data_IF_549373706589
#
_entry.id   IF_549373706589
#
_cell.length_a   1.000
_cell.length_b   1.000
_cell.length_c   1.000
_cell.angle_alpha   90.00
_cell.angle_beta   90.00
_cell.angle_gamma   90.00
#
_symmetry.space_group_name_H-M   'P 1'
#
loop_
_entity.id
_entity.type
_entity.pdbx_description
1 polymer ?
#
# COMPACT_ATOMS: atom_id res chain seq x y z
N UNK A 1 -18.95 -10.90 -20.83
CA UNK A 1 -17.20 -11.02 -20.41
C UNK A 1 -17.51 -9.53 -20.40
N UNK A 2 -17.52 -9.21 -18.87
CA UNK A 2 -17.68 -7.67 -18.54
C UNK A 2 -15.94 -7.20 -18.61
N UNK A 3 -15.81 -5.52 -19.39
CA UNK A 3 -15.09 -5.19 -19.78
C UNK A 3 -14.80 -3.58 -19.45
N UNK A 4 -14.42 -3.16 -18.09
CA UNK A 4 -14.42 -1.72 -17.54
C UNK A 4 -13.16 -1.15 -17.07
N UNK A 5 -13.01 0.29 -17.78
CA UNK A 5 -12.20 1.02 -17.64
C UNK A 5 -12.38 1.87 -16.21
N UNK A 6 -10.95 1.50 -15.65
CA UNK A 6 -11.10 1.92 -14.00
C UNK A 6 -9.97 3.19 -14.28
N UNK A 7 -9.98 4.14 -13.19
CA UNK A 7 -9.60 5.30 -13.03
C UNK A 7 -9.36 5.39 -11.87
N UNK A 8 -7.92 5.49 -11.26
CA UNK A 8 -7.31 6.01 -9.76
C UNK A 8 -6.69 7.23 -9.77
N UNK A 9 -6.99 7.99 -8.92
CA UNK A 9 -6.22 9.72 -8.59
C UNK A 9 -6.42 9.97 -7.10
N UNK A 10 -6.68 8.89 -6.31
CA UNK A 10 -6.97 9.18 -4.25
C UNK A 10 -6.36 10.27 -3.94
N UNK A 11 -4.83 10.04 -4.46
CA UNK A 11 -3.66 10.52 -3.95
C UNK A 11 -2.48 10.86 -4.79
N UNK A 12 -1.35 10.20 -5.25
CA UNK A 12 -0.37 11.00 -6.09
C UNK A 12 0.16 9.78 -7.15
N UNK A 13 -0.41 9.10 -7.67
CA UNK A 13 -1.11 8.26 -8.65
C UNK A 13 -1.66 8.74 -9.62
N UNK A 14 -1.35 9.25 -10.49
CA UNK A 14 -3.06 8.77 -11.42
C UNK A 14 -2.59 7.40 -13.00
N UNK A 15 -3.72 6.84 -12.19
CA UNK A 15 -3.85 5.83 -13.21
C UNK A 15 -5.06 5.10 -13.85
N UNK A 16 -4.94 4.52 -15.03
CA UNK A 16 -5.99 3.52 -15.34
C UNK A 16 -5.70 2.98 -16.13
N UNK A 17 -6.83 1.46 -16.51
CA UNK A 17 -6.26 0.13 -16.46
C UNK A 17 -7.68 -0.04 -16.95
N UNK A 18 -7.75 -1.31 -17.92
CA UNK A 18 -8.77 -1.93 -18.27
C UNK A 18 -8.68 -3.17 -17.98
N UNK A 19 -9.69 -3.75 -16.91
CA UNK A 19 -10.10 -4.74 -16.34
C UNK A 19 -11.35 -6.14 -16.82
N UNK A 20 -11.11 -6.97 -17.09
CA UNK A 20 -12.26 -8.45 -17.86
C UNK A 20 -12.32 -9.43 -16.49
N UNK A 21 -13.79 -9.13 -16.06
CA UNK A 21 -14.17 -9.84 -14.98
C UNK A 21 -13.95 -9.55 -13.65
N UNK A 22 -13.21 -8.65 -13.70
CA UNK A 22 -12.65 -8.05 -12.33
C UNK A 22 -11.58 -9.15 -11.88
N UNK A 23 -10.76 -9.97 -12.95
CA UNK A 23 -9.69 -10.37 -12.30
C UNK A 23 -8.66 -10.47 -13.87
N UNK A 24 -8.79 -10.21 -14.99
CA UNK A 24 -7.64 -10.15 -16.22
C UNK A 24 -7.50 -8.84 -16.43
N UNK A 25 -5.98 -8.31 -15.83
CA UNK A 25 -5.75 -7.18 -16.80
C UNK A 25 -5.21 -7.32 -17.74
N UNK A 26 -5.86 -6.45 -18.59
CA UNK A 26 -5.46 -5.96 -20.17
C UNK A 26 -3.95 -4.52 -20.27
N UNK A 27 -4.63 -3.93 -19.31
CA UNK A 27 -4.31 -2.68 -19.45
C UNK A 27 -3.55 -2.60 -17.87
N UNK A 28 -2.42 -2.07 -17.31
CA UNK A 28 -2.74 -1.25 -16.21
C UNK A 28 -1.02 0.03 -16.31
N UNK A 29 -1.77 1.26 -16.46
CA UNK A 29 -1.08 2.52 -16.81
C UNK A 29 -0.75 3.44 -15.33
N UNK A 30 0.33 3.81 -14.93
CA UNK A 30 0.66 4.28 -13.83
C UNK A 30 1.40 5.48 -13.57
N UNK A 31 0.93 6.69 -13.73
CA UNK A 31 2.17 7.98 -13.44
C UNK A 31 2.06 8.48 -12.68
N UNK A 32 3.30 8.13 -11.80
CA UNK A 32 3.81 8.57 -10.41
C UNK A 32 4.13 9.57 -10.22
N UNK A 33 3.68 10.39 -9.20
CA UNK A 33 4.35 11.79 -8.90
C UNK A 33 5.48 11.35 -7.66
N UNK A 34 6.01 10.67 -7.56
CA UNK A 34 6.67 10.46 -6.41
C UNK A 34 8.10 11.21 -6.22
N UNK A 35 8.88 11.55 -7.74
CA UNK A 35 9.62 12.49 -8.17
C UNK A 35 9.37 13.57 -7.64
N UNK A 36 8.08 14.32 -8.02
CA UNK A 36 7.33 15.67 -7.73
C UNK A 36 7.71 15.87 -6.24
N UNK A 37 7.37 14.57 -5.61
CA UNK A 37 6.99 15.11 -4.13
C UNK A 37 7.97 15.18 -3.19
N UNK A 38 9.17 14.12 -3.34
CA UNK A 38 10.62 13.98 -3.19
C UNK A 38 10.94 15.10 -2.58
N UNK A 39 10.73 16.00 -2.95
CA UNK A 39 11.52 17.76 -3.31
C UNK A 39 10.50 18.17 -1.84
N UNK A 40 9.38 17.76 -1.65
CA UNK A 40 8.79 18.41 -0.48
C UNK A 40 8.89 17.18 0.92
N UNK A 41 9.08 16.06 0.66
CA UNK A 41 9.70 15.66 1.89
C UNK A 41 8.04 14.54 2.25
N UNK A 42 7.29 14.91 1.08
CA UNK A 42 5.80 13.99 1.14
C UNK A 42 4.96 14.54 0.10
N UNK A 43 3.47 13.82 -0.01
CA UNK A 43 2.67 14.69 -0.86
C UNK A 43 1.89 16.29 -0.96
N UNK A 44 2.08 16.95 -1.23
CA UNK A 44 1.61 18.33 -0.95
C UNK A 44 -0.01 18.22 -1.82
N UNK A 45 -0.92 18.35 -1.77
CA UNK A 45 -2.08 17.88 -2.29
C UNK A 45 -2.34 18.86 -3.18
N UNK A 46 -2.53 19.99 -3.31
CA UNK A 46 -2.25 21.10 -4.57
C UNK A 46 -1.33 21.16 -5.88
N UNK A 47 -0.58 20.52 -5.56
CA UNK A 47 0.77 20.21 -6.72
C UNK A 47 0.31 18.72 -7.14
N UNK A 48 0.14 18.10 -6.47
CA UNK A 48 -0.97 16.29 -6.84
C UNK A 48 -2.01 16.89 -7.73
N UNK A 49 -3.04 17.55 -7.40
CA UNK A 49 -4.38 17.52 -7.73
C UNK A 49 -3.51 18.08 -9.63
N UNK A 50 -3.02 19.35 -9.19
CA UNK A 50 -2.65 20.01 -10.57
C UNK A 50 -2.32 19.18 -12.02
N UNK A 51 -1.04 17.91 -10.89
CA UNK A 51 -0.63 16.88 -11.81
C UNK A 51 -1.49 16.42 -12.59
N UNK A 52 -2.50 15.75 -11.99
CA UNK A 52 -3.77 14.84 -12.57
C UNK A 52 -4.03 15.38 -13.27
N UNK A 53 -4.34 16.41 -13.70
CA UNK A 53 -5.24 17.47 -14.87
C UNK A 53 -4.44 17.23 -15.96
N UNK A 54 -3.01 17.14 -15.72
CA UNK A 54 -1.76 16.80 -16.77
C UNK A 54 -2.17 15.57 -17.55
N UNK A 55 -2.00 15.02 -16.61
CA UNK A 55 -1.50 13.49 -16.61
C UNK A 55 -2.80 12.61 -17.02
N UNK A 56 -3.94 13.07 -16.61
CA UNK A 56 -5.33 11.87 -16.82
C UNK A 56 -5.66 11.39 -18.36
N UNK A 57 -5.54 12.15 -19.22
CA UNK A 57 -6.32 11.94 -20.75
C UNK A 57 -4.85 11.22 -21.19
N UNK A 58 -3.65 11.73 -21.55
CA UNK A 58 -2.92 10.43 -22.03
C UNK A 58 -2.68 9.27 -21.32
N UNK A 59 -2.97 9.05 -19.92
CA UNK A 59 -2.93 7.65 -19.02
C UNK A 59 -3.99 7.02 -19.57
N UNK A 60 -5.37 7.69 -19.79
CA UNK A 60 -6.68 6.82 -20.08
C UNK A 60 -6.39 6.20 -21.38
N UNK A 61 -5.70 7.21 -22.97
CA UNK A 61 -5.44 6.74 -23.97
C UNK A 61 -4.30 5.83 -23.96
N UNK A 62 -3.53 5.94 -22.87
CA UNK A 62 -2.21 4.70 -22.98
C UNK A 62 -3.06 3.53 -22.47
N UNK A 63 -3.85 3.78 -21.46
CA UNK A 63 -4.57 2.35 -21.36
C UNK A 63 -5.21 1.77 -21.98
N UNK A 64 -6.57 2.54 -22.90
CA UNK A 64 -7.23 2.18 -24.32
C UNK A 64 -6.50 1.33 -25.12
N UNK A 65 -5.27 1.34 -25.48
CA UNK A 65 -3.91 1.13 -26.70
C UNK A 65 -3.59 0.03 -26.54
N UNK A 66 -2.80 0.40 -25.00
CA UNK A 66 -2.59 -1.09 -24.49
C UNK A 66 -3.33 -2.46 -24.36
N UNK A 67 -4.53 -2.33 -24.23
CA UNK A 67 -5.49 -2.99 -23.54
C UNK A 67 -5.76 -3.73 -25.37
N UNK A 68 -5.82 -2.95 -26.32
CA UNK A 68 -6.22 -2.93 -27.62
C UNK A 68 -7.86 -3.21 -27.94
N UNK A 69 -8.67 -1.95 -27.24
CA UNK A 69 -9.68 -1.76 -26.82
C UNK A 69 -10.39 -0.21 -27.10
N UNK A 70 -11.32 -0.16 -27.72
CA UNK A 70 -12.12 1.22 -28.19
C UNK A 70 -12.97 1.50 -27.39
N UNK A 71 -13.62 2.58 -27.17
CA UNK A 71 -14.21 2.60 -26.30
C UNK A 71 -16.06 2.21 -26.70
N UNK A 72 -16.24 1.41 -27.18
CA UNK A 72 -17.63 0.72 -27.90
C UNK A 72 -17.36 -0.85 -27.42
N UNK A 73 -16.17 -0.93 -26.62
CA UNK A 73 -16.01 -1.99 -26.16
C UNK A 73 -16.02 -2.35 -24.96
N UNK A 74 -16.31 -1.02 -24.53
CA UNK A 74 -16.30 -1.37 -22.69
C UNK A 74 -18.00 -1.38 -22.02
N UNK A 75 -18.20 -2.04 -21.29
CA UNK A 75 -19.44 -2.11 -20.56
C UNK A 75 -19.74 -0.62 -19.45
N UNK A 76 -18.49 -0.34 -18.99
CA UNK A 76 -18.26 0.20 -17.58
C UNK A 76 -17.19 0.99 -17.56
N UNK A 77 -17.40 2.66 -17.00
CA UNK A 77 -16.33 3.56 -16.68
C UNK A 77 -16.50 3.03 -15.07
N UNK A 78 -15.18 2.86 -14.27
CA UNK A 78 -15.06 3.07 -12.53
C UNK A 78 -14.24 3.64 -12.26
N UNK A 79 -14.48 4.73 -11.25
CA UNK A 79 -13.48 5.49 -10.57
C UNK A 79 -13.47 5.23 -9.03
N UNK A 80 -12.36 5.79 -8.59
CA UNK A 80 -12.17 5.92 -6.99
C UNK A 80 -12.91 7.67 -6.49
N UNK A 81 -14.19 6.99 -6.10
CA UNK A 81 -15.00 8.24 -5.12
C UNK A 81 -14.42 8.55 -3.88
N UNK A 82 -12.88 8.05 -3.17
CA UNK A 82 -12.42 8.38 -1.92
C UNK A 82 -11.96 6.76 -0.95
N UNK A 83 -12.11 7.08 -0.09
CA UNK A 83 -11.02 8.07 0.23
C UNK A 83 -9.22 8.79 -0.57
N UNK A 84 -9.40 10.04 0.06
CA UNK A 84 -8.50 10.40 -0.43
C UNK A 84 -8.37 11.91 -0.54
N UNK A 85 -6.99 12.34 -1.05
CA UNK A 85 -7.16 14.00 -1.37
C UNK A 85 -8.32 14.55 -2.10
N UNK A 86 -9.11 15.19 -1.55
CA UNK A 86 -10.23 15.34 -1.96
C UNK A 86 -10.06 16.19 -3.75
N UNK A 87 -9.26 17.02 -3.64
CA UNK A 87 -8.69 17.86 -4.91
C UNK A 87 -8.27 16.88 -5.81
N UNK A 88 -7.82 15.86 -5.61
CA UNK A 88 -6.93 15.01 -6.69
C UNK A 88 -8.30 14.05 -6.66
N UNK A 89 -9.14 13.88 -6.17
CA UNK A 89 -10.30 12.80 -6.67
C UNK A 89 -11.19 13.38 -7.31
N UNK A 90 -11.35 14.70 -7.30
CA UNK A 90 -12.71 15.81 -8.09
C UNK A 90 -11.66 15.57 -9.97
N UNK A 91 -10.51 15.61 -10.08
CA UNK A 91 -9.66 15.08 -11.19
C UNK A 91 -10.45 14.13 -11.88
N UNK A 92 -10.23 12.81 -11.19
CA UNK A 92 -10.31 11.23 -11.76
C UNK A 92 -12.15 11.64 -11.41
N UNK A 93 -13.11 11.85 -10.75
CA UNK A 93 -14.17 11.50 -10.67
C UNK A 93 -15.39 12.62 -11.90
N UNK A 94 -14.65 13.71 -12.02
CA UNK A 94 -15.40 14.45 -13.29
C UNK A 94 -14.98 14.10 -14.79
N UNK A 95 -13.34 13.70 -15.07
CA UNK A 95 -12.66 12.82 -15.70
C UNK A 95 -13.93 11.74 -16.54
N UNK A 96 -14.26 11.22 -14.95
CA UNK A 96 -15.48 9.98 -15.35
C UNK A 96 -16.50 9.66 -15.97
N UNK A 97 -17.11 11.04 -15.04
CA UNK A 97 -18.32 11.02 -15.05
C UNK A 97 -18.47 11.82 -16.92
N UNK A 98 -17.72 12.39 -17.16
CA UNK A 98 -17.54 13.08 -18.74
C UNK A 98 -17.40 12.02 -19.54
N UNK A 99 -16.57 10.97 -19.64
CA UNK A 99 -16.83 10.46 -20.17
C UNK A 99 -17.73 8.74 -20.54
N UNK A 100 -18.38 8.88 -19.25
CA UNK A 100 -19.43 8.01 -18.80
C UNK A 100 -21.00 8.40 -19.54
N UNK A 101 -20.62 10.05 -19.58
CA UNK A 101 -22.35 10.28 -20.52
C UNK A 101 -21.54 10.57 -21.73
N UNK A 102 -20.75 11.01 -22.10
CA UNK A 102 -20.17 11.25 -23.65
C UNK A 102 -20.35 10.06 -23.89
N UNK A 103 -20.18 8.49 -23.69
CA UNK A 103 -19.60 7.46 -24.05
C UNK A 103 -21.20 6.54 -23.88
N UNK A 104 -22.27 7.61 -23.37
CA UNK A 104 -23.83 6.50 -22.82
C UNK A 104 -23.23 5.12 -21.88
N UNK A 105 -22.08 5.28 -21.18
CA UNK A 105 -21.58 3.98 -20.60
C UNK A 105 -21.75 4.56 -18.55
N UNK A 106 -22.18 2.93 -18.35
CA UNK A 106 -22.54 3.36 -16.61
C UNK A 106 -21.15 3.69 -15.87
N UNK A 107 -21.51 4.42 -15.16
CA UNK A 107 -20.41 4.74 -14.12
C UNK A 107 -20.58 3.83 -12.57
N UNK A 108 -19.50 3.71 -12.13
CA UNK A 108 -18.72 2.47 -10.93
C UNK A 108 -18.44 3.62 -9.89
N UNK A 109 -18.73 4.13 -8.89
CA UNK A 109 -17.84 4.81 -7.48
C UNK A 109 -17.27 3.36 -7.23
N UNK A 110 -16.16 3.34 -6.59
CA UNK A 110 -15.41 2.55 -5.89
C UNK A 110 -14.72 3.57 -4.54
N UNK A 111 -14.38 2.20 -3.52
CA UNK A 111 -13.80 2.63 -2.47
C UNK A 111 -12.63 2.59 -2.48
N UNK A 112 -11.51 3.42 -2.18
CA UNK A 112 -10.08 3.16 -2.96
C UNK A 112 -9.70 2.09 -1.83
N UNK A 113 -10.37 1.82 -0.53
CA UNK A 113 -9.49 0.86 0.62
C UNK A 113 -9.82 -0.95 -0.26
N UNK A 114 -11.62 -0.83 -0.55
CA UNK A 114 -12.00 -1.63 -1.16
C UNK A 114 -11.28 -2.20 -2.49
N UNK A 115 -11.08 -1.28 -3.31
CA UNK A 115 -9.64 -1.74 -4.22
C UNK A 115 -8.73 -2.42 -3.71
N UNK A 116 -8.11 -2.06 -2.72
CA UNK A 116 -7.00 -2.36 -2.47
C UNK A 116 -7.38 -3.77 -2.18
N UNK A 117 -8.08 -3.97 -0.97
CA UNK A 117 -8.94 -5.28 -0.76
C UNK A 117 -9.20 -6.71 -2.03
N UNK A 118 -9.53 -5.72 -3.38
CA UNK A 118 -9.87 -6.80 -4.48
C UNK A 118 -8.27 -6.50 -5.30
N UNK A 119 -7.92 -5.98 -4.71
CA UNK A 119 -5.92 -6.52 -5.83
C UNK A 119 -5.51 -7.76 -5.79
N UNK A 120 -5.84 -8.45 -4.30
CA UNK A 120 -5.84 -9.85 -4.42
C UNK A 120 -6.87 -11.00 -4.93
N UNK A 121 -7.51 -10.80 -5.99
CA UNK A 121 -8.27 -11.19 -6.53
C UNK A 121 -7.88 -10.89 -8.33
N UNK A 122 -6.76 -10.45 -8.58
CA UNK A 122 -6.15 -10.33 -9.84
C UNK A 122 -5.43 -10.96 -10.37
N UNK A 123 -5.44 -11.46 -11.36
CA UNK A 123 -4.41 -11.84 -11.85
C UNK A 123 -3.42 -11.57 -13.12
N UNK A 124 -2.22 -11.55 -13.02
CA UNK A 124 -1.37 -11.28 -14.10
C UNK A 124 -1.68 -12.08 -15.49
N UNK A 125 -1.29 -10.94 -16.55
CA UNK A 125 -1.88 -11.72 -18.06
C UNK A 125 -0.86 -12.19 -18.41
N UNK A 126 0.42 -12.87 -18.37
CA UNK A 126 1.22 -13.70 -18.18
C UNK A 126 2.47 -14.28 -16.83
N UNK A 127 2.54 -15.61 -17.34
CA UNK A 127 4.28 -15.80 -16.48
C UNK A 127 5.52 -15.19 -17.14
N UNK A 128 5.17 -14.05 -18.06
CA UNK A 128 6.45 -13.59 -18.32
C UNK A 128 6.56 -12.37 -17.63
N UNK A 129 5.55 -11.69 -16.89
CA UNK A 129 5.62 -10.82 -15.96
C UNK A 129 6.02 -11.05 -15.17
N UNK A 130 6.58 -12.08 -14.63
CA UNK A 130 7.23 -12.36 -13.37
C UNK A 130 8.50 -11.36 -13.32
N UNK A 131 8.47 -10.46 -12.54
CA UNK A 131 10.24 -10.21 -11.62
C UNK A 131 10.04 -11.07 -11.29
N UNK A 132 11.35 -11.93 -12.19
CA UNK A 132 11.94 -13.36 -11.48
C UNK A 132 12.16 -13.08 -9.70
N UNK A 133 11.49 -14.03 -8.93
CA UNK A 133 11.91 -14.16 -7.53
C UNK A 133 12.49 -15.25 -8.07
N UNK A 134 13.60 -15.26 -8.13
CA UNK A 134 15.20 -16.27 -8.46
C UNK A 134 14.61 -17.03 -6.81
N UNK A 135 13.69 -18.16 -7.21
CA UNK A 135 14.31 -19.48 -6.24
C UNK A 135 12.20 -19.84 -6.83
N UNK A 136 12.02 -21.03 -7.45
CA UNK A 136 11.17 -21.63 -7.40
C UNK A 136 11.10 -22.58 -6.43
N UNK A 137 12.13 -22.42 -5.38
CA UNK A 137 12.23 -23.52 -4.34
C UNK A 137 11.54 -22.96 -2.81
N UNK A 138 11.46 -21.84 -2.97
CA UNK A 138 11.14 -20.59 -1.31
C UNK A 138 9.82 -20.26 -1.34
N UNK A 139 8.79 -20.50 -1.80
CA UNK A 139 7.55 -19.42 -1.94
C UNK A 139 7.39 -20.57 -0.98
N UNK A 140 6.38 -19.62 -0.03
CA UNK A 140 5.89 -19.91 1.24
C UNK A 140 4.93 -20.77 1.02
N UNK A 141 4.97 -21.88 1.72
CA UNK A 141 4.13 -23.16 0.88
C UNK A 141 2.38 -22.68 0.99
N UNK A 142 2.04 -21.79 1.98
CA UNK A 142 0.83 -21.50 1.86
C UNK A 142 0.06 -19.87 1.23
N UNK A 143 1.12 -19.89 0.16
CA UNK A 143 0.70 -18.44 -0.43
C UNK A 143 -0.49 -19.00 -1.76
N UNK A 144 -1.38 -18.06 -2.22
CA UNK A 144 -1.82 -18.61 -3.20
C UNK A 144 -2.31 -16.77 -3.61
N UNK A 145 -1.91 -16.62 -4.90
CA UNK A 145 -2.13 -15.26 -5.60
C UNK A 145 -3.36 -15.20 -6.03
N UNK A 146 -4.57 -16.00 -5.91
CA UNK A 146 -5.95 -15.70 -6.16
C UNK A 146 -6.89 -16.58 -5.13
N UNK A 147 -7.84 -15.60 -4.62
CA UNK A 147 -8.93 -15.79 -3.54
C UNK A 147 -9.93 -16.92 -4.30
N UNK A 148 -10.51 -18.20 -3.88
CA UNK A 148 -11.42 -18.65 -4.29
C UNK A 148 -12.66 -18.05 -3.36
N UNK A 149 -13.67 -18.49 -4.24
CA UNK A 149 -15.12 -17.91 -4.01
C UNK A 149 -15.09 -18.94 -2.45
N UNK A 150 -15.00 -19.79 -2.35
CA UNK A 150 -14.99 -20.67 -0.93
C UNK A 150 -14.20 -20.32 0.51
N UNK A 151 -13.37 -19.05 0.31
CA UNK A 151 -12.30 -18.50 1.49
C UNK A 151 -13.53 -17.97 2.25
N UNK A 152 -15.06 -17.18 2.32
CA UNK A 152 -15.10 -16.55 2.97
C UNK A 152 -15.52 -17.32 4.70
N UNK A 153 -15.56 -16.87 5.62
CA UNK A 153 -14.97 -15.15 5.95
C UNK A 153 -13.87 -15.18 5.47
N UNK A 154 -13.20 -14.00 4.92
CA UNK A 154 -11.56 -13.61 5.19
C UNK A 154 -11.31 -12.04 5.52
N UNK A 155 -10.32 -12.44 6.31
CA UNK A 155 -9.66 -11.76 7.24
C UNK A 155 -8.84 -10.83 6.18
N UNK A 156 -9.43 -9.49 6.17
CA UNK A 156 -8.52 -8.26 5.47
C UNK A 156 -7.55 -7.62 6.35
N UNK A 157 -5.97 -7.73 6.43
CA UNK A 157 -5.59 -6.57 6.59
C UNK A 157 -4.82 -5.13 5.56
N UNK A 158 -5.08 -4.17 5.87
CA UNK A 158 -5.21 -3.09 5.05
C UNK A 158 -4.01 -2.36 5.70
N UNK A 159 -3.04 -2.24 4.86
CA UNK A 159 -1.86 -1.58 5.43
C UNK A 159 -1.11 -0.72 4.44
N UNK A 160 -1.18 0.57 4.76
CA UNK A 160 -1.02 2.05 3.73
C UNK A 160 -0.11 3.17 4.34
N UNK A 161 -0.21 4.06 3.07
CA UNK A 161 0.55 4.91 4.07
C UNK A 161 -0.60 5.52 4.89
N UNK A 162 -1.79 5.78 4.90
CA UNK A 162 -2.94 6.42 5.71
C UNK A 162 -3.84 5.69 6.00
N UNK A 163 -3.66 4.45 6.24
CA UNK A 163 -4.50 4.03 6.72
C UNK A 163 -3.91 1.87 7.34
N UNK A 164 -4.55 1.75 8.40
CA UNK A 164 -3.81 0.70 8.90
C UNK A 164 -5.52 -0.19 9.88
N UNK A 165 -5.94 -1.05 8.85
CA UNK A 165 -6.64 -1.57 9.48
C UNK A 165 -7.04 -3.16 9.34
N UNK A 166 -7.61 -4.13 10.29
CA UNK A 166 -8.16 -5.12 10.39
C UNK A 166 -9.69 -5.09 9.85
N UNK A 167 -10.17 -5.77 9.02
CA UNK A 167 -11.73 -5.87 8.52
C UNK A 167 -12.31 -7.33 8.31
N UNK A 168 -13.48 -7.99 8.69
CA UNK A 168 -14.00 -9.00 8.04
C UNK A 168 -14.11 -9.06 6.66
N UNK A 169 -14.25 -9.65 5.98
CA UNK A 169 -14.89 -9.51 4.94
C UNK A 169 -15.68 -11.21 4.81
N UNK A 170 -16.92 -11.32 5.33
CA UNK A 170 -17.93 -12.05 5.70
C UNK A 170 -18.52 -12.33 3.97
N UNK A 171 -18.25 -11.55 2.78
CA UNK A 171 -18.84 -12.03 1.52
C UNK A 171 -18.46 -10.92 0.69
N UNK A 172 -18.39 -10.58 -0.70
CA UNK A 172 -18.54 -9.51 -1.31
C UNK A 172 -19.16 -8.41 -0.87
N UNK A 173 -18.59 -7.13 -0.73
CA UNK A 173 -19.44 -6.37 -0.39
C UNK A 173 -19.95 -6.17 1.31
N UNK A 174 -19.78 -6.96 1.88
CA UNK A 174 -19.91 -7.53 3.27
C UNK A 174 -18.82 -7.50 4.38
N UNK A 175 -18.82 -6.34 4.83
CA UNK A 175 -17.68 -5.81 5.59
C UNK A 175 -17.97 -5.60 6.76
N UNK A 176 -17.12 -6.03 7.61
CA UNK A 176 -17.08 -5.46 9.50
C UNK A 176 -15.65 -5.28 9.83
N UNK A 177 -15.68 -4.19 10.38
CA UNK A 177 -14.30 -3.33 10.88
C UNK A 177 -14.17 -4.00 11.80
N UNK A 178 -13.16 -4.48 12.24
CA UNK A 178 -12.80 -5.28 13.71
C UNK A 178 -12.22 -4.21 14.28
N UNK A 179 -10.97 -3.29 13.65
CA UNK A 179 -9.91 -2.60 14.88
C UNK A 179 -9.30 -2.03 13.68
N UNK A 180 -8.77 -0.64 13.94
CA UNK A 180 -7.45 -0.23 13.30
C UNK A 180 -6.63 0.71 14.07
N UNK A 181 -5.66 1.82 13.54
CA UNK A 181 -4.68 2.35 13.68
C UNK A 181 -5.32 3.48 14.73
N UNK A 182 -4.91 3.58 15.86
CA UNK A 182 -5.80 4.85 16.97
C UNK A 182 -4.57 6.50 17.11
N UNK A 183 -3.50 6.39 15.80
CA UNK A 183 -2.64 7.23 15.99
C UNK A 183 -2.17 7.28 14.26
N UNK A 184 -1.02 6.81 14.20
CA UNK A 184 -0.35 6.91 12.86
C UNK A 184 -0.61 5.68 12.36
N UNK A 185 -0.96 5.58 10.84
CA UNK A 185 -0.58 4.64 10.21
C UNK A 185 0.85 3.83 9.96
N UNK A 186 0.49 2.79 9.52
CA UNK A 186 2.18 1.50 9.77
C UNK A 186 3.29 3.08 8.88
N UNK A 187 2.45 2.96 7.47
CA UNK A 187 3.27 3.69 6.28
C UNK A 187 3.95 4.83 6.75
N UNK A 188 2.52 5.73 7.49
CA UNK A 188 2.61 7.37 8.26
C UNK A 188 4.66 7.10 8.93
N UNK A 189 4.35 5.92 10.03
CA UNK A 189 5.47 5.53 11.03
C UNK A 189 6.67 4.88 10.34
N UNK A 190 6.76 4.42 9.10
CA UNK A 190 8.02 4.41 8.20
C UNK A 190 8.42 5.70 7.53
N UNK A 191 7.19 6.53 7.31
CA UNK A 191 7.87 7.86 6.69
C UNK A 191 8.52 8.66 7.78
N UNK A 192 7.46 8.62 8.60
CA UNK A 192 8.82 9.70 10.03
C UNK A 192 9.28 9.00 10.76
N UNK A 193 10.09 7.86 10.78
CA UNK A 193 11.24 7.23 10.99
C UNK A 193 11.95 7.36 10.25
N UNK A 194 11.77 7.54 9.03
CA UNK A 194 13.39 7.62 7.93
C UNK A 194 13.33 8.87 7.51
N UNK A 195 12.47 9.83 7.78
CA UNK A 195 12.87 11.72 8.11
C UNK A 195 13.41 11.26 9.29
N UNK A 196 13.46 11.17 10.78
CA UNK A 196 14.37 11.02 11.38
C UNK A 196 15.87 10.54 11.13
N UNK A 197 16.44 9.27 10.21
CA UNK A 197 17.08 8.81 9.90
C UNK A 197 18.07 9.43 8.36
N UNK A 198 17.39 10.83 8.38
CA UNK A 198 18.01 11.47 7.15
C UNK A 198 17.99 10.89 5.71
N UNK A 199 17.05 9.77 5.89
CA UNK A 199 16.29 8.90 4.25
C UNK A 199 14.89 9.83 3.91
N UNK A 200 15.00 9.63 2.34
CA UNK A 200 14.68 10.05 1.51
C UNK A 200 13.02 9.72 1.40
N UNK A 201 12.05 10.56 0.85
CA UNK A 201 10.46 9.98 0.90
C UNK A 201 10.77 9.21 -0.87
N UNK A 202 9.81 8.21 -0.66
CA UNK A 202 9.08 7.45 0.51
C UNK A 202 9.82 6.66 1.67
N UNK A 203 9.42 6.85 2.69
CA UNK A 203 10.11 6.27 4.09
C UNK A 203 10.09 4.60 4.04
N UNK A 204 9.15 4.09 3.46
CA UNK A 204 8.80 2.52 3.73
C UNK A 204 9.80 1.94 2.82
N UNK A 205 9.82 1.87 1.33
CA UNK A 205 10.85 1.60 0.95
C UNK A 205 12.31 1.86 0.82
N UNK A 206 12.72 3.35 1.50
CA UNK A 206 14.22 3.54 1.91
C UNK A 206 14.52 2.90 3.26
N UNK A 207 13.52 2.60 4.49
CA UNK A 207 14.15 1.95 5.24
C UNK A 207 13.96 0.54 5.12
N UNK A 208 13.47 -0.05 4.40
CA UNK A 208 13.46 -1.21 4.16
C UNK A 208 15.02 -1.71 3.29
N UNK A 209 15.92 -0.70 2.21
CA UNK A 209 16.97 -0.48 2.10
C UNK A 209 18.02 -0.22 3.05
N UNK A 210 18.02 0.79 3.68
CA UNK A 210 18.68 0.78 4.84
C UNK A 210 18.94 -0.16 6.08
N UNK A 211 17.64 -1.00 6.11
CA UNK A 211 17.85 -2.54 7.30
C UNK A 211 18.49 -3.65 6.21
N UNK A 212 19.11 -3.40 5.39
CA UNK A 212 20.11 -4.62 4.65
C UNK A 212 21.25 -4.51 5.17
N UNK A 213 21.89 -5.61 5.38
CA UNK A 213 23.30 -6.00 6.74
C UNK A 213 22.62 -5.28 8.02
N UNK A 214 21.15 -4.75 8.72
CA UNK A 214 21.19 -4.66 10.10
C UNK A 214 20.67 -5.38 10.67
N UNK A 215 21.01 -5.61 12.33
CA UNK A 215 20.51 -6.46 13.42
C UNK A 215 19.64 -6.07 13.32
N UNK A 216 18.44 -6.79 12.91
CA UNK A 216 16.44 -6.77 13.82
C UNK A 216 16.72 -6.55 15.44
N UNK A 217 17.95 -7.23 15.82
CA UNK A 217 17.49 -7.47 17.27
C UNK A 217 18.38 -6.49 18.65
N UNK A 218 19.26 -4.96 17.50
CA UNK A 218 20.04 -4.42 18.46
C UNK A 218 19.49 -3.32 18.77
N UNK A 219 18.40 -3.19 18.60
CA UNK A 219 17.07 -2.13 19.47
C UNK A 219 15.83 -2.39 19.60
N UNK A 220 15.84 -2.76 21.14
CA UNK A 220 14.42 -3.28 21.46
C UNK A 220 13.55 -2.11 21.16
N UNK A 221 12.70 -2.09 19.73
CA UNK A 221 11.33 -1.03 19.68
C UNK A 221 10.23 -1.50 20.45
N UNK A 222 9.10 -0.47 20.66
CA UNK A 222 8.06 -0.74 21.50
C UNK A 222 7.11 -1.28 20.19
N UNK A 223 6.03 -2.26 21.04
CA UNK A 223 5.25 -3.00 20.22
C UNK A 223 4.03 -2.75 20.70
N UNK A 224 3.25 -1.43 20.00
CA UNK A 224 1.93 -0.77 20.27
C UNK A 224 1.15 -1.55 20.65
N UNK A 225 0.17 -1.55 21.70
CA UNK A 225 -0.88 -2.36 21.95
C UNK A 225 -0.86 -3.72 22.06
N UNK A 226 0.22 -4.41 22.45
CA UNK A 226 0.73 -5.71 22.29
C UNK A 226 0.73 -6.59 23.95
N UNK A 227 0.72 -5.25 24.74
CA UNK A 227 0.63 -6.08 26.10
C UNK A 227 -0.31 -6.86 26.49
N UNK A 228 -0.67 -7.60 27.24
CA UNK A 228 -1.88 -8.40 27.86
C UNK A 228 -3.19 -7.36 28.86
N UNK A 229 -2.39 -6.23 28.62
CA UNK A 229 -3.49 -4.94 29.83
C UNK A 229 -4.08 -4.62 28.60
N UNK A 230 -3.88 -4.17 27.75
CA UNK A 230 -4.30 -3.45 26.66
C UNK A 230 -4.66 -4.45 25.39
N UNK A 231 -4.70 -5.81 25.46
CA UNK A 231 -5.20 -6.44 24.69
C UNK A 231 -7.11 -6.54 25.22
N UNK A 232 -7.71 -6.54 26.13
CA UNK A 232 -9.31 -6.40 26.43
C UNK A 232 -9.50 -5.22 25.59
N UNK A 233 -9.47 -3.75 25.65
CA UNK A 233 -9.95 -2.71 25.11
C UNK A 233 -9.04 -2.36 23.58
N UNK A 234 -8.04 -2.75 23.13
CA UNK A 234 -7.92 -2.64 21.75
C UNK A 234 -7.52 -3.94 21.36
N UNK A 235 -7.77 -4.78 21.19
CA UNK A 235 -7.27 -6.14 20.99
C UNK A 235 -7.27 -6.52 19.16
N UNK A 236 -7.97 -5.69 18.53
CA UNK A 236 -7.22 -5.37 17.40
C UNK A 236 -7.21 -3.97 16.79
N UNK A 237 -7.04 -3.02 17.70
CA UNK A 237 -6.27 -1.80 17.07
C UNK A 237 -5.07 -1.95 17.24
N UNK A 238 -4.28 -0.98 16.00
CA UNK A 238 -2.63 -0.32 16.35
C UNK A 238 -2.39 0.69 16.96
N UNK A 239 -1.42 1.28 16.99
CA UNK A 239 -0.42 2.27 17.60
C UNK A 239 1.01 2.34 17.22
N UNK A 240 1.26 3.22 16.23
CA UNK A 240 2.84 3.40 15.79
C UNK A 240 3.21 4.83 16.42
N UNK A 241 2.95 5.77 17.03
CA UNK A 241 2.88 6.90 17.07
C UNK A 241 4.45 7.25 18.07
N UNK A 242 4.16 6.01 18.89
CA UNK A 242 5.75 5.63 19.74
C UNK A 242 6.47 5.03 18.99
N UNK A 243 6.73 4.40 18.26
CA UNK A 243 7.92 4.67 17.18
C UNK A 243 8.67 5.71 17.01
N UNK A 244 8.01 6.61 16.94
CA UNK A 244 8.84 7.84 16.35
C UNK A 244 9.75 8.34 17.45
N UNK A 245 8.96 8.50 18.67
CA UNK A 245 9.73 8.75 19.78
C UNK A 245 10.79 7.90 20.36
N UNK A 246 10.74 6.18 20.03
CA UNK A 246 11.61 5.68 20.42
C UNK A 246 12.58 5.84 19.92
N UNK A 247 12.36 5.83 18.21
CA UNK A 247 13.36 6.28 17.24
C UNK A 247 14.59 7.62 17.40
N UNK A 248 13.52 8.62 17.74
CA UNK A 248 14.36 10.01 17.59
C UNK A 248 15.20 10.08 19.12
N UNK A 249 14.78 9.05 20.51
CA UNK A 249 15.73 9.02 21.33
C UNK A 249 16.86 8.19 21.19
N UNK A 250 17.08 6.64 20.49
CA UNK A 250 17.89 6.41 20.43
C UNK A 250 19.00 6.79 19.03
N UNK A 251 18.41 7.55 17.94
CA UNK A 251 19.23 8.63 17.79
C UNK A 251 19.90 9.42 18.48
N UNK A 252 19.41 10.01 19.74
CA UNK A 252 20.18 10.73 20.50
C UNK A 252 21.04 10.25 21.15
N UNK A 253 20.66 9.05 21.71
CA UNK A 253 21.83 8.49 22.40
C UNK A 253 22.90 7.58 22.27
N UNK A 254 22.51 7.58 20.76
CA UNK A 254 23.80 6.50 19.64
C UNK A 254 24.70 8.43 19.25
N UNK A 255 24.34 9.46 19.26
CA UNK A 255 24.64 10.37 18.65
C UNK A 255 25.79 11.21 19.72
N UNK A 256 25.29 10.67 20.77
CA UNK A 256 26.05 11.16 22.25
C UNK A 256 27.28 10.32 22.64
N UNK A 257 27.20 8.75 21.82
CA UNK A 257 28.02 7.74 22.35
C UNK A 257 29.05 7.81 21.06
N UNK A 258 28.73 8.78 19.63
CA UNK A 258 29.62 8.17 18.53
C UNK A 258 30.93 9.79 18.42
N UNK A 259 30.23 10.82 19.27
CA UNK A 259 30.75 12.15 19.28
C UNK A 259 30.43 13.14 18.39
N UNK A 260 30.31 14.19 18.52
CA UNK A 260 29.29 15.42 18.10
C UNK A 260 29.45 15.79 16.90
N UNK A 261 29.77 14.90 15.83
CA UNK A 261 29.81 14.44 14.91
C UNK A 261 28.58 14.46 13.80
N UNK A 262 27.78 15.34 13.15
CA UNK A 262 26.59 15.28 12.87
C UNK A 262 26.44 14.43 12.07
N UNK A 263 24.86 13.74 12.54
CA UNK A 263 23.90 12.64 12.22
C UNK A 263 24.00 12.84 10.53
N UNK A 264 24.28 11.92 9.62
CA UNK A 264 24.54 12.67 7.93
C UNK A 264 23.08 12.84 7.75
N UNK A 265 23.23 14.05 7.39
CA UNK A 265 22.72 15.05 6.52
C UNK A 265 23.00 14.75 5.57
N UNK A 266 22.12 13.42 4.86
CA UNK A 266 22.44 13.10 3.19
C UNK A 266 22.98 11.35 3.14
N UNK A 267 22.86 11.05 4.04
CA UNK A 267 23.04 9.45 3.83
C UNK A 267 22.40 8.90 2.78
N UNK A 268 21.20 9.53 2.24
CA UNK A 268 20.73 9.16 1.12
C UNK A 268 21.62 9.03 -0.39
N UNK A 269 22.57 9.67 -0.51
CA UNK A 269 23.94 9.75 -1.24
C UNK A 269 24.34 8.35 -1.19
N UNK A 270 24.86 8.03 0.05
CA UNK A 270 25.94 6.43 0.17
C UNK A 270 24.76 5.44 0.24
N UNK A 271 23.79 5.19 0.62
CA UNK A 271 22.86 4.25 -0.11
C UNK A 271 22.84 4.16 -1.38
N UNK A 272 23.07 5.16 -2.47
CA UNK A 272 22.97 4.96 -3.82
C UNK A 272 24.42 4.66 -4.63
N UNK A 273 25.39 5.31 -3.72
CA UNK A 273 27.03 5.13 -4.29
C UNK A 273 27.34 3.54 -4.59
N UNK A 274 26.70 2.67 -3.33
CA UNK A 274 27.02 0.93 -3.24
C UNK A 274 26.59 0.10 -4.64
N UNK A 275 25.66 1.10 -5.27
CA UNK A 275 25.31 0.14 -6.86
C UNK A 275 26.17 1.06 -7.80
N UNK A 276 27.26 1.87 -7.85
CA UNK A 276 28.31 1.41 -8.36
C UNK A 276 29.65 0.99 -7.77
N UNK A 277 30.02 0.07 -8.09
CA UNK A 277 31.60 -0.66 -8.21
C UNK A 277 32.35 1.14 -9.07
N UNK A 278 32.79 2.10 -8.08
CA UNK A 278 33.60 3.25 -8.66
C UNK A 278 35.21 2.96 -7.75
N UNK A 279 35.81 2.25 -7.82
CA UNK A 279 37.34 2.61 -7.48
C UNK A 279 37.86 3.34 -7.16
N UNK A 280 37.18 4.19 -6.26
CA UNK A 280 37.72 5.75 -5.95
C UNK A 280 37.86 5.57 -4.61
N UNK A 281 39.55 5.29 -3.88
CA UNK A 281 40.11 5.36 -2.54
C UNK A 281 39.59 7.39 -1.71
N UNK A 282 38.39 6.69 -1.86
CA UNK A 282 38.07 7.72 -0.21
C UNK A 282 37.78 7.09 1.18
N UNK A 283 38.79 7.48 1.74
CA UNK A 283 38.92 6.85 3.38
C UNK A 283 37.93 7.35 4.13
N UNK A 284 36.97 6.29 3.75
CA UNK A 284 35.74 6.01 5.27
C UNK A 284 36.47 6.04 6.61
N UNK A 285 36.49 6.98 7.19
CA UNK A 285 36.36 6.78 8.63
C UNK A 285 35.87 6.18 8.81
N UNK A 286 36.76 4.79 10.31
CA UNK A 286 35.78 4.28 11.38
C UNK A 286 34.49 4.62 11.65
N UNK A 287 34.12 5.96 12.14
CA UNK A 287 33.13 6.41 13.02
C UNK A 287 32.16 6.60 12.04
N UNK A 288 32.27 6.81 10.38
CA UNK A 288 31.64 6.89 9.58
C UNK A 288 30.93 5.68 9.10
N UNK A 289 31.42 4.00 9.40
CA UNK A 289 31.11 2.83 8.71
C UNK A 289 30.70 2.64 10.14
N UNK A 290 30.91 3.29 11.49
CA UNK A 290 29.77 2.78 12.28
C UNK A 290 28.27 3.28 12.40
N UNK A 291 28.40 4.58 11.85
CA UNK A 291 26.77 5.37 12.04
C UNK A 291 25.98 5.01 10.38
N UNK A 292 26.76 4.44 9.70
CA UNK A 292 25.77 3.52 8.51
C UNK A 292 25.19 2.36 9.53
N UNK A 293 26.23 1.68 10.30
CA UNK A 293 25.99 0.43 11.05
C UNK A 293 24.64 0.82 11.94
N UNK A 294 24.78 1.63 12.33
CA UNK A 294 23.38 2.01 13.53
C UNK A 294 22.16 2.47 12.73
N UNK A 295 22.42 3.44 11.82
CA UNK A 295 21.14 3.39 11.08
C UNK A 295 20.70 2.24 10.41
N UNK A 296 21.79 1.34 9.78
CA UNK A 296 20.69 -0.10 9.72
C UNK A 296 20.38 -0.99 10.48
N UNK A 297 21.15 -0.74 11.68
CA UNK A 297 20.17 -1.50 12.74
C UNK A 297 19.08 -0.80 13.12
N UNK A 298 19.12 0.39 13.27
CA UNK A 298 17.85 1.09 13.44
C UNK A 298 16.25 0.70 12.70
N UNK A 299 17.00 0.84 11.38
CA UNK A 299 16.03 0.75 10.40
C UNK A 299 15.75 -0.93 10.26
N UNK A 300 16.01 -1.76 10.08
CA UNK A 300 16.23 -3.56 10.53
C UNK A 300 15.30 -3.54 11.83
N UNK A 301 15.62 -3.10 13.15
CA UNK A 301 14.73 -3.06 14.23
C UNK A 301 13.31 -2.44 14.08
N UNK A 302 13.28 -1.15 13.32
CA UNK A 302 11.77 -0.65 12.91
C UNK A 302 11.19 -0.97 12.46
N UNK A 303 12.06 -1.85 11.06
CA UNK A 303 10.32 -2.53 10.00
C UNK A 303 10.06 -3.96 10.85
N UNK A 304 11.19 -4.79 11.68
CA UNK A 304 10.55 -5.69 12.70
C UNK A 304 9.73 -5.41 13.52
N UNK A 305 9.58 -4.74 14.14
CA UNK A 305 8.62 -4.26 15.02
C UNK A 305 7.64 -3.85 14.19
N UNK A 306 7.40 -3.34 13.70
CA UNK A 306 6.24 -2.87 13.22
C UNK A 306 5.43 -3.87 12.43
N UNK A 307 6.00 -4.88 11.51
CA UNK A 307 5.74 -6.36 11.32
C UNK A 307 5.54 -6.81 12.11
N UNK A 308 6.25 -7.02 13.35
CA UNK A 308 5.66 -8.11 14.04
C UNK A 308 4.18 -7.65 14.93
N UNK A 309 3.92 -6.59 14.97
CA UNK A 309 2.77 -6.06 15.78
C UNK A 309 1.42 -6.25 14.18
N UNK A 310 1.79 -5.96 13.24
CA UNK A 310 1.12 -6.20 12.16
C UNK A 310 0.13 -7.74 12.06
N UNK A 311 1.51 -8.61 12.13
CA UNK A 311 1.58 -10.06 12.07
C UNK A 311 0.49 -10.56 13.09
N UNK A 312 1.13 -10.65 14.40
CA UNK A 312 0.40 -10.74 15.79
C UNK A 312 -0.96 -10.50 16.08
N UNK A 313 -1.59 -9.31 15.66
CA UNK A 313 -2.71 -8.78 15.42
C UNK A 313 -3.98 -9.52 14.45
N UNK A 314 -3.03 -9.32 13.47
CA UNK A 314 -3.81 -10.58 12.59
C UNK A 314 -3.85 -12.07 12.64
N UNK A 315 -2.89 -12.59 12.97
CA UNK A 315 -3.03 -13.38 13.54
C UNK A 315 -4.06 -14.23 14.51
N UNK A 316 -4.13 -12.75 15.54
CA UNK A 316 -4.95 -12.99 16.70
C UNK A 316 -6.16 -12.44 16.15
N UNK A 317 -7.02 -11.47 15.07
CA UNK A 317 -8.05 -11.71 14.85
C UNK A 317 -8.30 -12.85 13.92
N UNK A 318 -7.56 -13.14 13.26
CA UNK A 318 -7.98 -14.57 12.36
C UNK A 318 -8.49 -15.49 13.17
N UNK A 319 -8.10 -16.46 14.32
CA UNK A 319 -8.14 -17.25 15.21
C UNK A 319 -9.84 -17.38 16.15
N UNK A 320 -9.93 -15.42 16.56
CA UNK A 320 -11.01 -15.18 17.17
C UNK A 320 -12.20 -15.17 16.05
N UNK A 321 -11.90 -14.89 14.77
CA UNK A 321 -13.33 -14.65 13.67
C UNK A 321 -13.33 -15.93 12.86
N UNK A 322 -12.58 -16.60 13.40
CA UNK A 322 -12.81 -18.16 12.30
C UNK A 322 -12.31 -18.12 11.03
N UNK A 323 -11.59 -17.11 10.59
CA UNK A 323 -11.23 -16.86 9.49
C UNK A 323 -10.68 -17.62 8.84
N UNK A 324 -11.23 -18.37 7.24
CA UNK A 324 -10.44 -19.21 6.23
C UNK A 324 -9.39 -18.79 5.21
N UNK A 325 -9.13 -17.59 5.45
CA UNK A 325 -8.41 -16.79 4.29
C UNK A 325 -7.89 -15.52 5.24
N UNK A 326 -6.70 -15.44 4.84
CA UNK A 326 -6.11 -13.67 5.15
C UNK A 326 -5.76 -13.25 4.30
N UNK A 327 -5.85 -11.88 3.65
CA UNK A 327 -5.94 -11.27 2.69
C UNK A 327 -4.88 -10.02 3.02
N UNK A 328 -3.84 -9.93 2.32
CA UNK A 328 -3.03 -8.25 3.16
C UNK A 328 -2.67 -7.68 1.85
N UNK A 329 -2.87 -6.44 1.86
CA UNK A 329 -2.60 -5.16 1.00
C UNK A 329 -2.45 -4.03 1.49
N UNK A 330 -2.63 -3.28 0.57
CA UNK A 330 -1.89 -1.77 0.23
C UNK A 330 -0.66 -1.65 0.53
N UNK A 331 0.29 -0.39 0.32
CA UNK A 331 1.00 -0.03 -0.12
C UNK A 331 2.79 -0.28 0.95
N UNK A 332 2.30 -0.91 2.07
CA UNK A 332 3.26 -1.65 3.27
C UNK A 332 3.40 -3.02 3.14
N UNK A 333 2.42 -3.64 2.40
CA UNK A 333 1.99 -5.18 1.90
C UNK A 333 3.47 -5.45 1.21
N UNK A 334 3.70 -4.73 0.45
CA UNK A 334 5.41 -4.84 -0.26
C UNK A 334 6.29 -5.10 0.48
N UNK A 335 6.24 -4.69 1.73
CA UNK A 335 7.38 -4.63 2.35
C UNK A 335 8.24 -6.36 2.95
N UNK A 336 9.29 -6.42 2.32
CA UNK A 336 9.84 -7.71 2.79
C UNK A 336 9.55 -8.13 4.23
N UNK A 337 9.89 -7.18 5.50
CA UNK A 337 10.37 -8.04 6.55
C UNK A 337 8.73 -8.57 6.76
N UNK A 338 7.73 -7.77 6.64
CA UNK A 338 6.01 -7.62 6.63
C UNK A 338 5.71 -9.43 5.91
N UNK A 339 6.17 -9.93 4.71
CA UNK A 339 5.92 -10.80 3.93
C UNK A 339 6.89 -11.84 4.77
N UNK A 340 7.82 -11.84 5.22
CA UNK A 340 8.70 -12.77 5.40
C UNK A 340 8.21 -13.73 6.79
N UNK A 341 7.72 -12.06 7.97
CA UNK A 341 7.20 -12.84 9.17
C UNK A 341 5.78 -12.90 9.19
N UNK A 342 5.22 -13.39 7.45
CA UNK A 342 3.91 -13.65 7.55
C UNK A 342 4.30 -15.15 6.87
N UNK A 343 4.80 -15.46 5.93
CA UNK A 343 5.11 -16.78 5.58
C UNK A 343 5.89 -17.48 6.70
N UNK A 344 6.48 -17.23 7.60
CA UNK A 344 6.97 -17.76 9.00
C UNK A 344 5.55 -18.33 9.66
N UNK A 345 4.82 -17.76 9.89
CA UNK A 345 3.62 -17.56 11.30
C UNK A 345 2.48 -17.50 11.09
N UNK A 346 1.94 -17.52 9.34
CA UNK A 346 0.66 -17.50 9.12
C UNK A 346 0.56 -19.51 8.77
N UNK A 347 -0.64 -19.77 9.90
CA UNK A 347 -0.85 -20.92 9.33
C UNK A 347 -2.04 -20.90 8.47
N UNK A 348 -2.69 -20.24 8.44
CA UNK A 348 -4.24 -20.14 7.45
C UNK A 348 -3.33 -19.81 5.98
N UNK A 349 -4.37 -20.61 4.75
CA UNK A 349 -3.87 -19.69 3.41
C UNK A 349 -4.02 -18.49 3.23
N UNK A 350 -3.14 -17.89 2.95
CA UNK A 350 -3.02 -16.30 2.67
C UNK A 350 -3.20 -15.86 1.61
N UNK A 351 -3.29 -14.34 0.98
CA UNK A 351 -2.87 -13.64 -0.23
C UNK A 351 -1.99 -12.56 0.27
N UNK A 352 -1.34 -12.13 -0.43
CA UNK A 352 -0.89 -10.64 -0.98
C UNK A 352 -0.43 -10.27 -2.24
N UNK A 353 -0.62 -9.49 -2.62
CA UNK A 353 -0.61 -8.97 -4.09
C UNK A 353 0.71 -9.07 -4.58
N UNK A 354 1.56 -9.22 -5.93
CA UNK A 354 2.21 -8.52 -6.60
C UNK A 354 3.28 -7.63 -6.16
N UNK A 355 4.01 -7.13 -5.75
CA UNK A 355 4.61 -5.66 -5.39
C UNK A 355 4.04 -4.67 -5.96
N UNK A 356 4.08 -4.49 -7.45
CA UNK A 356 3.36 -3.59 -8.79
C UNK A 356 1.53 -3.30 -8.44
N UNK A 357 1.18 -4.36 -7.69
CA UNK A 357 -0.12 -4.16 -7.50
C UNK A 357 -0.58 -4.08 -5.85
N UNK A 358 0.44 -3.50 -4.81
CA UNK A 358 0.31 -3.34 -3.85
C UNK A 358 -0.23 -1.59 -3.17
N UNK A 359 0.81 -0.93 -3.99
CA UNK A 359 0.79 0.46 -4.17
C UNK A 359 -0.70 0.96 -5.03
N UNK A 360 -1.19 2.58 -5.22
CA UNK A 360 -2.32 2.33 -5.85
C UNK A 360 -2.18 2.44 -7.25
N UNK A 361 -3.20 2.22 -7.95
CA UNK A 361 -3.21 1.61 -9.41
C UNK A 361 -4.57 1.76 -9.80
N UNK A 362 -4.89 1.54 -11.11
CA UNK A 362 -6.70 1.41 -11.56
C UNK A 362 -6.74 -0.08 -11.66
N UNK A 363 -6.05 -0.97 -11.78
CA UNK A 363 -6.37 -2.64 -11.71
C UNK A 363 -7.58 -3.07 -10.52
N UNK A 364 -6.73 -2.56 -9.30
CA UNK A 364 -7.73 -2.71 -8.43
C UNK A 364 -9.03 -1.71 -8.35
N UNK A 365 -8.95 -1.14 -8.37
CA UNK A 365 -10.42 -0.46 -8.65
C UNK A 365 -11.20 -1.02 -9.52
N UNK A 366 -10.38 -1.52 -10.79
CA UNK A 366 -11.80 -1.92 -11.74
C UNK A 366 -11.65 -3.64 -11.62
N UNK A 367 -11.34 -4.09 -10.35
CA UNK A 367 -11.14 -5.50 -9.74
C UNK A 367 -12.62 -5.00 -8.81
N UNK A 368 -12.55 -3.91 -8.09
CA UNK A 368 -13.96 -3.87 -6.99
C UNK A 368 -14.70 -3.43 -7.86
N UNK A 369 -14.64 -2.40 -8.99
CA UNK A 369 -15.97 -2.17 -9.64
C UNK A 369 -16.49 -3.48 -10.33
N UNK A 370 -16.11 -4.58 -10.78
CA UNK A 370 -16.38 -5.70 -11.52
C UNK A 370 -17.55 -6.30 -10.45
N UNK A 371 -17.26 -6.47 -9.12
CA UNK A 371 -18.35 -6.54 -8.19
C UNK A 371 -19.46 -6.03 -8.05
N UNK A 372 -19.02 -4.20 -8.05
CA UNK A 372 -20.19 -3.76 -7.79
C UNK A 372 -20.90 -3.55 -9.08
N UNK A 373 -20.53 -3.59 -10.02
CA UNK A 373 -21.69 -3.54 -11.68
C UNK A 373 -22.35 -4.86 -11.51
N UNK A 374 -21.73 -6.15 -11.33
CA UNK A 374 -22.36 -6.75 -11.19
C UNK A 374 -23.60 -7.14 -10.09
N UNK A 375 -23.42 -6.51 -8.99
CA UNK A 375 -24.63 -6.44 -8.08
C UNK A 375 -25.33 -4.82 -8.47
N UNK A 376 -25.41 -4.52 -9.53
CA UNK A 376 -26.05 -3.50 -10.21
C UNK A 376 -26.10 -1.92 -9.02
N UNK A 377 -24.86 -1.57 -8.69
CA UNK A 377 -24.20 -0.53 -7.94
C UNK A 377 -23.78 0.27 -8.99
N UNK A 378 -24.51 1.32 -9.17
CA UNK A 378 -24.06 2.23 -10.66
C UNK A 378 -24.42 4.14 -9.86
N UNK A 379 -23.52 4.51 -10.06
CA UNK A 379 -23.55 5.81 -9.34
C UNK A 379 -24.19 6.51 -10.50
N UNK A 380 -25.08 7.85 -9.73
CA UNK A 380 -26.01 8.72 -10.34
C UNK A 380 -25.02 9.76 -10.83
N UNK A 381 -25.36 11.17 -11.80
CA UNK A 381 -24.48 11.91 -12.72
C UNK A 381 -24.54 12.74 -11.62
N UNK A 382 -25.13 12.43 -10.05
CA UNK A 382 -24.40 13.89 -8.82
C UNK A 382 -23.39 12.98 -7.87
N UNK A 383 -22.74 11.84 -8.53
CA UNK A 383 -21.47 11.54 -7.92
C UNK A 383 -20.41 12.58 -7.14
N UNK A 384 -20.24 12.86 -6.31
CA UNK A 384 -19.28 13.40 -5.91
C UNK A 384 -18.20 13.21 -4.57
N UNK A 385 -17.08 13.63 -4.38
CA UNK A 385 -15.73 12.86 -4.04
C UNK A 385 -16.07 12.34 -2.27
N UNK A 386 -15.68 11.96 -1.61
CA UNK A 386 -15.71 11.46 0.04
C UNK A 386 -14.05 11.40 0.31
N UNK A 387 -13.42 12.47 0.69
CA UNK A 387 -12.51 12.57 0.98
C UNK A 387 -11.79 11.60 2.25
N UNK A 388 -13.01 11.63 3.18
CA UNK A 388 -13.14 10.87 4.16
C UNK A 388 -14.30 9.38 3.93
N UNK A 389 -13.96 8.43 3.46
CA UNK A 389 -15.30 7.11 3.58
C UNK A 389 -14.82 6.05 3.71
N UNK A 390 -14.98 5.88 4.89
CA UNK A 390 -14.74 4.09 5.95
C UNK A 390 -15.03 3.06 4.78
N UNK A 391 -14.51 1.96 4.87
CA UNK A 391 -14.71 1.13 4.20
C UNK A 391 -15.67 0.31 4.83
N UNK A 392 -17.05 0.49 4.16
CA UNK A 392 -18.17 0.03 4.57
C UNK A 392 -19.12 -1.35 3.83
N UNK A 393 -20.13 -1.99 4.63
CA UNK A 393 -20.71 -2.89 3.51
C UNK A 393 -21.50 -2.41 2.69
N UNK A 394 -22.02 -2.65 1.09
CA UNK A 394 -22.60 -2.28 0.04
C UNK A 394 -24.51 -1.55 0.32
N UNK A 395 -24.70 -1.88 1.67
CA UNK A 395 -25.63 -1.97 2.22
C UNK A 395 -26.11 -1.41 3.47
N UNK A 396 -25.13 -0.51 3.71
CA UNK A 396 -24.72 0.32 4.86
C UNK A 396 -24.80 2.23 4.05
N UNK A 397 -24.52 1.87 2.44
CA UNK A 397 -24.07 3.08 1.59
C UNK A 397 -25.32 3.72 0.92
N UNK A 398 -26.16 3.30 1.48
CA UNK A 398 -27.51 3.99 1.17
C UNK A 398 -28.08 5.50 1.60
#
# INVERSE_FOLDING_TARGET
MTRILAIETSCDETAAAVIVNGRHILSNVVASQIELHRRYGGVFPEVASRQHVLSIVPVIEEALALAGLGWAELDAIAVTEGPGLAGSLLVGVNAAKGLAFMRNLPLVAVNHLEGHVYSNWLEPKTMNDEVRTTNPKSGPRNSSFIVHPSSFPILVLIVSGGHTELVLMEDHGRYRRLGGTLDDAAGEAFDKAARLLGLPYPGGPMVQRAAQGGDPARFPLPRGLTSPETAGTHRYNFSFSGLKTAVLRLIREQQASLGDAAWPEGYAGELGKEAKETGGEGTETDDGRRKVQVIRDIAASLQTAVADVLVSKALLAAADCGARHVCVCGGVAANGELRRQLAERMALPYSIPPIWLCTDNAAMIGAAAHYRFTAGLIAGRDLDVKARWPLRSWQDVS
#
